data_IF_695403298877
#
_entry.id   IF_695403298877
#
_cell.length_a   1.000
_cell.length_b   1.000
_cell.length_c   1.000
_cell.angle_alpha   90.00
_cell.angle_beta   90.00
_cell.angle_gamma   90.00
#
_symmetry.space_group_name_H-M   'P 1'
#
loop_
_entity.id
_entity.type
_entity.pdbx_description
1 polymer ?
#
# COMPACT_ATOMS: atom_id res chain seq x y z
N UNK A 1 11.14 24.52 -20.31
CA UNK A 1 11.89 23.00 -19.66
C UNK A 1 10.51 22.58 -19.31
N UNK A 2 10.18 21.70 -19.86
CA UNK A 2 8.86 21.21 -19.82
C UNK A 2 9.28 20.08 -18.63
N UNK A 3 8.84 20.01 -17.84
CA UNK A 3 8.95 19.14 -16.54
C UNK A 3 8.61 17.48 -17.38
N UNK A 4 9.58 16.65 -17.93
CA UNK A 4 9.15 15.19 -18.61
C UNK A 4 8.26 15.10 -17.36
N UNK A 5 7.14 14.52 -17.50
CA UNK A 5 6.33 13.27 -16.57
C UNK A 5 6.57 12.43 -16.41
N UNK A 6 7.60 11.72 -15.22
CA UNK A 6 8.82 11.10 -14.79
C UNK A 6 7.14 10.03 -14.59
N UNK A 7 7.10 8.91 -15.20
CA UNK A 7 5.80 7.93 -14.93
C UNK A 7 6.76 7.10 -14.07
N UNK A 8 6.53 7.14 -12.17
CA UNK A 8 7.04 6.20 -11.08
C UNK A 8 7.08 4.87 -11.37
N UNK A 9 5.77 4.48 -12.07
CA UNK A 9 5.33 2.93 -12.38
C UNK A 9 6.22 2.36 -13.71
N UNK A 10 7.36 2.86 -14.31
CA UNK A 10 7.80 2.38 -15.61
C UNK A 10 8.95 1.93 -14.98
N UNK A 11 9.61 2.09 -13.69
CA UNK A 11 11.07 2.44 -13.13
C UNK A 11 11.31 0.71 -12.81
N UNK A 12 12.34 0.37 -13.31
CA UNK A 12 12.93 -1.55 -12.97
C UNK A 12 12.94 -1.64 -11.30
N UNK A 13 12.64 -0.83 -10.53
CA UNK A 13 12.80 -1.26 -9.18
C UNK A 13 11.46 -1.27 -8.54
N UNK A 14 10.52 -0.08 -9.39
CA UNK A 14 9.00 -0.55 -9.02
C UNK A 14 8.37 -1.76 -9.55
N UNK A 15 8.17 -2.99 -8.89
CA UNK A 15 7.11 -3.98 -8.99
C UNK A 15 5.08 -3.73 -10.03
N UNK A 16 4.95 -4.57 -10.28
CA UNK A 16 3.33 -4.23 -10.63
C UNK A 16 2.66 -4.10 -9.68
N UNK A 17 1.90 -2.67 -9.61
CA UNK A 17 0.66 -3.16 -8.17
C UNK A 17 -0.86 -3.02 -8.89
N UNK A 18 -1.28 -4.19 -8.74
CA UNK A 18 -2.80 -4.33 -9.37
C UNK A 18 -3.55 -4.21 -8.23
N UNK A 19 -5.10 -3.36 -8.05
CA UNK A 19 -5.89 -3.11 -7.07
C UNK A 19 -6.67 -4.31 -7.42
N UNK A 20 -7.22 -4.79 -6.07
CA UNK A 20 -8.09 -5.98 -6.27
C UNK A 20 -9.87 -5.37 -6.21
N UNK A 21 -10.07 -6.31 -6.59
CA UNK A 21 -11.94 -6.38 -6.50
C UNK A 21 -12.14 -6.72 -5.18
N UNK A 22 -13.56 -5.97 -4.65
CA UNK A 22 -13.83 -6.78 -3.63
C UNK A 22 -14.05 -8.37 -3.46
N UNK A 23 -14.74 -9.04 -4.04
CA UNK A 23 -14.89 -10.39 -4.83
C UNK A 23 -13.63 -10.92 -4.53
N UNK A 24 -12.13 -10.50 -5.34
CA UNK A 24 -11.29 -10.86 -5.10
C UNK A 24 -10.32 -10.88 -4.24
N UNK A 25 -10.85 -9.97 -3.48
CA UNK A 25 -10.41 -9.73 -1.90
C UNK A 25 -10.72 -10.44 -0.95
N UNK A 26 -11.92 -10.60 -1.03
CA UNK A 26 -12.52 -11.87 0.21
C UNK A 26 -12.35 -13.12 -0.09
N UNK A 27 -11.85 -13.76 -1.34
CA UNK A 27 -11.38 -14.50 -1.77
C UNK A 27 -10.02 -15.27 -1.18
N UNK A 28 -9.00 -14.31 -1.18
CA UNK A 28 -7.57 -14.02 -0.92
C UNK A 28 -7.38 -13.92 0.80
N UNK A 29 -8.49 -13.35 1.20
CA UNK A 29 -8.66 -13.10 2.61
C UNK A 29 -9.05 -14.44 3.47
N UNK A 30 -10.10 -15.49 2.61
CA UNK A 30 -10.14 -16.65 2.87
C UNK A 30 -9.02 -17.89 2.59
N UNK A 31 -8.81 -17.45 1.03
CA UNK A 31 -7.50 -18.38 1.47
C UNK A 31 -6.29 -18.60 2.00
N UNK A 32 -6.25 -17.36 2.51
CA UNK A 32 -4.99 -17.25 3.70
C UNK A 32 -5.86 -16.96 5.13
N UNK A 33 -6.77 -17.55 5.38
CA UNK A 33 -7.49 -17.35 6.36
C UNK A 33 -7.16 -16.46 7.40
N UNK A 34 -6.96 -15.54 6.64
CA UNK A 34 -6.21 -14.14 7.78
C UNK A 34 -7.54 -13.10 7.52
N UNK A 35 -7.19 -11.88 8.67
CA UNK A 35 -8.04 -10.89 8.84
C UNK A 35 -7.25 -9.56 7.86
N UNK A 36 -8.07 -8.52 7.78
CA UNK A 36 -7.44 -7.73 6.59
C UNK A 36 -6.47 -6.86 7.04
N UNK A 37 -6.95 -6.88 8.37
CA UNK A 37 -5.47 -5.78 9.65
C UNK A 37 -4.16 -6.73 9.53
N UNK A 38 -3.90 -8.04 9.28
CA UNK A 38 -2.81 -8.72 9.54
C UNK A 38 -1.98 -8.63 7.92
N UNK A 39 -2.52 -8.52 7.18
CA UNK A 39 -1.81 -7.96 5.60
C UNK A 39 -0.94 -6.51 6.07
N UNK A 40 0.27 -6.84 5.06
CA UNK A 40 1.78 -5.76 5.39
C UNK A 40 0.58 -4.19 4.98
N UNK A 41 0.89 -3.41 5.65
CA UNK A 41 0.19 -2.01 5.54
C UNK A 41 0.66 -1.31 4.22
N UNK A 42 0.34 -0.64 3.72
CA UNK A 42 0.82 0.94 2.79
C UNK A 42 0.14 2.00 3.24
N UNK A 43 0.91 3.16 2.86
CA UNK A 43 0.36 4.10 2.94
C UNK A 43 -0.62 4.52 2.04
N UNK A 44 -1.54 5.57 2.40
CA UNK A 44 -2.66 6.67 1.29
C UNK A 44 -1.50 7.24 0.59
N UNK A 45 -0.40 7.72 1.49
CA UNK A 45 0.60 9.04 1.13
C UNK A 45 1.51 8.32 0.14
N UNK A 46 1.47 7.17 -0.68
CA UNK A 46 2.71 6.32 -1.03
C UNK A 46 2.47 6.85 -2.59
N UNK A 47 3.25 7.06 -3.60
CA UNK A 47 3.34 7.84 -4.76
C UNK A 47 2.74 6.70 -5.32
N UNK A 48 3.01 5.39 -5.24
CA UNK A 48 2.74 4.45 -5.90
C UNK A 48 1.30 4.14 -6.46
N UNK A 49 0.54 4.32 -4.61
CA UNK A 49 -1.06 4.21 -4.26
C UNK A 49 -1.63 5.13 -5.15
N UNK A 50 -0.95 6.45 -5.07
CA UNK A 50 -1.63 7.97 -5.47
C UNK A 50 -1.78 7.33 -7.26
N UNK A 51 -0.38 7.22 -7.84
CA UNK A 51 -0.69 6.73 -8.78
C UNK A 51 -2.12 5.61 -9.76
N UNK A 52 -2.00 4.51 -9.00
CA UNK A 52 -3.06 3.90 -9.11
C UNK A 52 -4.50 4.21 -8.79
N UNK A 53 -4.58 5.72 -7.80
CA UNK A 53 -5.81 5.85 -7.57
C UNK A 53 -6.42 4.97 -6.40
N UNK A 54 -5.76 3.74 -5.58
CA UNK A 54 -6.17 3.25 -4.60
C UNK A 54 -6.63 3.81 -3.51
N UNK A 55 -7.37 3.55 -2.45
CA UNK A 55 -8.43 4.13 -1.55
C UNK A 55 -8.16 3.26 -0.20
N UNK A 56 -8.45 3.91 0.87
CA UNK A 56 -8.30 3.18 2.40
C UNK A 56 -9.11 2.02 2.23
N UNK A 57 -8.29 1.00 2.87
CA UNK A 57 -9.37 -0.19 2.89
C UNK A 57 -8.88 -1.42 1.70
N UNK A 58 -8.38 -0.49 0.71
CA UNK A 58 -8.26 -1.28 -0.72
C UNK A 58 -6.90 -2.35 -0.40
N UNK A 59 -7.47 -3.66 -0.60
CA UNK A 59 -6.20 -4.69 -1.33
C UNK A 59 -5.15 -4.54 -2.48
N UNK A 60 -4.00 -4.57 -2.34
CA UNK A 60 -3.25 -4.10 -3.76
C UNK A 60 -2.75 -5.45 -3.55
N UNK A 61 -2.57 -6.53 -4.97
CA UNK A 61 -1.59 -7.07 -5.37
C UNK A 61 -0.14 -6.85 -5.91
N UNK A 62 0.46 -7.26 -5.30
CA UNK A 62 2.39 -6.90 -5.83
C UNK A 62 2.83 -7.98 -6.00
N UNK A 63 3.31 -7.83 -7.66
CA UNK A 63 4.10 -8.67 -8.68
C UNK A 63 5.22 -8.48 -9.09
N UNK A 64 6.19 -9.41 -7.68
CA UNK A 64 7.44 -8.77 -8.31
C UNK A 64 8.19 -9.86 -8.98
N UNK A 65 9.05 -9.46 -9.55
CA UNK A 65 10.51 -10.51 -10.03
C UNK A 65 11.23 -11.54 -9.28
N UNK A 66 11.36 -12.24 -9.03
CA UNK A 66 12.45 -12.68 -7.62
C UNK A 66 13.10 -13.58 -8.54
N UNK A 67 14.51 -13.82 -7.69
CA UNK A 67 15.52 -14.53 -8.82
C UNK A 67 15.27 -15.66 -8.02
N UNK A 68 14.41 -16.40 -6.83
CA UNK A 68 14.31 -17.50 -6.70
C UNK A 68 13.36 -18.34 -6.96
N UNK A 69 12.22 -17.49 -6.91
CA UNK A 69 10.69 -17.69 -6.93
C UNK A 69 9.87 -17.45 -8.66
N UNK A 70 11.23 -16.85 -9.27
CA UNK A 70 10.17 -16.80 -10.72
C UNK A 70 9.74 -15.04 -10.07
N UNK A 71 8.55 -15.43 -10.19
CA UNK A 71 7.31 -14.35 -9.46
C UNK A 71 6.77 -14.86 -8.27
N UNK A 72 6.73 -13.12 -7.48
CA UNK A 72 6.55 -13.20 -6.03
C UNK A 72 5.27 -12.73 -5.84
N UNK A 73 4.26 -13.13 -5.23
CA UNK A 73 3.26 -12.31 -4.80
C UNK A 73 2.60 -11.92 -3.62
N UNK A 74 2.30 -10.61 -3.24
CA UNK A 74 2.19 -10.30 -1.67
C UNK A 74 0.85 -9.23 -2.43
N UNK A 75 0.41 -9.13 -1.13
CA UNK A 75 -0.78 -8.83 -0.84
C UNK A 75 -0.62 -7.13 0.45
N UNK A 76 -1.09 -6.24 0.03
CA UNK A 76 -0.98 -5.24 1.26
C UNK A 76 -2.22 -4.51 1.09
N UNK A 77 -2.73 -3.74 2.65
CA UNK A 77 -3.57 -3.19 2.80
C UNK A 77 -3.30 -1.51 3.05
N UNK A 78 -4.16 -1.05 1.96
CA UNK A 78 -4.23 0.15 1.97
C UNK A 78 -4.72 1.33 3.53
N UNK A 79 -3.90 1.97 4.48
CA UNK A 79 -4.42 2.50 5.34
C UNK A 79 -3.61 3.93 5.58
N UNK A 80 -4.24 4.49 5.96
CA UNK A 80 -3.78 6.26 6.70
C UNK A 80 -2.76 6.09 7.65
N UNK A 81 -2.40 7.32 7.83
CA UNK A 81 -0.86 7.38 8.40
C UNK A 81 -1.46 7.72 10.07
N UNK A 82 -3.20 8.39 10.44
CA UNK A 82 -3.92 8.70 11.62
C UNK A 82 -3.86 7.02 12.37
N UNK A 83 -4.27 6.27 11.13
CA UNK A 83 -4.01 4.71 12.10
C UNK A 83 -2.79 4.18 12.48
N UNK A 84 -1.29 4.18 12.19
CA UNK A 84 -0.13 3.66 12.38
C UNK A 84 -0.11 3.99 13.52
N UNK A 85 0.16 5.73 14.01
CA UNK A 85 1.06 6.17 15.08
C UNK A 85 0.14 6.91 15.77
N UNK A 86 -0.66 6.36 17.45
CA UNK A 86 -1.12 7.64 17.66
C UNK A 86 -0.13 8.41 18.43
N UNK A 87 1.43 8.06 18.79
CA UNK A 87 2.04 8.87 19.48
C UNK A 87 2.41 9.83 18.62
N UNK A 88 2.15 10.35 17.23
CA UNK A 88 2.17 11.75 16.96
C UNK A 88 1.68 12.46 17.13
N UNK A 89 0.35 12.63 16.73
CA UNK A 89 -1.14 13.27 17.75
C UNK A 89 -0.94 13.26 18.75
N UNK A 90 -0.42 12.39 19.71
CA UNK A 90 -0.65 12.88 21.13
C UNK A 90 1.09 13.66 21.42
N UNK A 91 2.15 13.66 20.84
CA UNK A 91 2.71 14.91 20.81
C UNK A 91 2.65 15.91 20.51
N UNK A 92 1.84 15.93 20.07
CA UNK A 92 1.06 17.69 18.99
C UNK A 92 0.26 18.33 20.07
N UNK A 93 -0.57 17.37 20.86
CA UNK A 93 -0.94 17.67 22.00
C UNK A 93 -0.38 18.37 23.69
N UNK A 94 0.05 17.40 23.28
CA UNK A 94 1.80 17.52 25.05
C UNK A 94 2.59 18.23 24.97
N UNK A 95 3.18 18.80 23.71
CA UNK A 95 4.15 20.07 23.52
C UNK A 95 3.32 20.84 23.12
N UNK A 96 2.07 21.58 23.56
CA UNK A 96 1.35 22.75 23.67
C UNK A 96 2.15 23.82 23.34
N UNK A 97 1.85 24.35 22.45
CA UNK A 97 3.04 25.97 22.28
C UNK A 97 3.01 26.35 23.34
N UNK A 98 4.11 27.05 24.55
CA UNK A 98 4.53 27.76 24.74
C UNK A 98 5.31 28.98 24.45
#
# INVERSE_FOLDING_TARGET
>A
MEKKKFNILDHELVPEHIILSKEEAEEVLKKFNIKPEQLPKILTTDPVVKAIGAKKGDIIKVIRRSKTALKSVVYRLVVEESEISPARDVSMEMFGEE
#
